data_IF_782935410891
#
_entry.id   IF_782935410891
#
_cell.length_a   1.000
_cell.length_b   1.000
_cell.length_c   1.000
_cell.angle_alpha   90.00
_cell.angle_beta   90.00
_cell.angle_gamma   90.00
#
_symmetry.space_group_name_H-M   'P 1'
#
loop_
_entity.id
_entity.type
_entity.pdbx_description
1 polymer ?
#
# COMPACT_ATOMS: atom_id res chain seq x y z
N UNK A 1 57.89 47.29 -22.24
CA UNK A 1 55.93 46.73 -21.58
C UNK A 1 55.10 47.98 -22.42
N UNK A 2 54.29 47.09 -22.58
CA UNK A 2 53.34 47.61 -23.43
C UNK A 2 51.79 47.97 -22.22
N UNK A 3 51.43 49.64 -22.76
CA UNK A 3 50.03 49.58 -21.88
C UNK A 3 48.99 50.41 -22.83
N UNK A 4 47.65 49.71 -22.79
CA UNK A 4 46.95 49.28 -22.08
C UNK A 4 47.20 47.71 -21.89
N UNK A 5 46.71 47.18 -20.93
CA UNK A 5 46.25 46.11 -20.51
C UNK A 5 44.83 45.38 -21.29
N UNK A 6 44.69 44.88 -22.06
CA UNK A 6 43.53 44.10 -23.21
C UNK A 6 42.83 43.41 -22.24
N UNK A 7 41.51 43.84 -21.54
CA UNK A 7 40.48 43.63 -20.79
C UNK A 7 39.77 42.83 -21.57
N UNK A 8 39.38 41.73 -21.68
CA UNK A 8 37.78 40.67 -21.86
C UNK A 8 37.22 40.63 -21.01
N UNK A 9 35.80 40.97 -21.89
CA UNK A 9 34.40 40.49 -20.37
C UNK A 9 33.98 39.52 -21.01
N UNK A 10 33.78 38.14 -20.83
CA UNK A 10 33.21 37.32 -21.15
C UNK A 10 31.69 37.41 -20.44
N UNK A 11 30.40 36.64 -21.22
CA UNK A 11 29.38 35.90 -20.17
C UNK A 11 29.42 34.39 -20.48
N UNK A 12 29.72 34.20 -18.73
CA UNK A 12 29.47 32.66 -18.10
C UNK A 12 28.13 32.54 -18.08
N UNK A 13 27.81 31.40 -18.39
CA UNK A 13 26.01 30.55 -18.25
C UNK A 13 26.91 29.68 -17.41
N UNK A 14 26.11 30.02 -15.88
CA UNK A 14 26.58 28.74 -15.07
C UNK A 14 24.72 28.03 -15.25
N UNK A 15 25.19 26.74 -15.88
CA UNK A 15 23.47 26.00 -15.48
C UNK A 15 24.09 24.79 -14.54
N UNK A 16 23.56 25.23 -13.34
CA UNK A 16 23.69 24.11 -12.09
C UNK A 16 22.79 23.08 -12.41
N UNK A 17 23.15 21.94 -12.85
CA UNK A 17 22.79 20.68 -12.86
C UNK A 17 22.26 20.85 -11.58
N UNK A 18 20.77 19.49 -11.39
CA UNK A 18 20.50 19.33 -10.13
C UNK A 18 20.87 17.84 -9.95
N UNK A 19 21.65 17.85 -8.67
CA UNK A 19 22.09 16.73 -7.95
C UNK A 19 21.32 16.18 -7.19
N UNK A 20 20.98 14.33 -7.00
CA UNK A 20 20.22 13.82 -6.69
C UNK A 20 19.91 13.66 -5.39
N UNK A 21 19.78 14.11 -4.70
CA UNK A 21 20.01 14.47 -3.00
C UNK A 21 18.99 13.88 -2.40
N UNK A 22 17.63 14.06 -2.36
CA UNK A 22 17.05 14.09 -1.69
C UNK A 22 16.51 12.92 -2.14
N UNK A 23 15.64 11.93 -1.16
CA UNK A 23 15.17 10.42 -1.37
C UNK A 23 13.35 10.74 -1.75
N UNK A 24 12.64 10.00 -1.97
CA UNK A 24 11.11 10.29 -1.95
C UNK A 24 10.91 9.89 -0.87
N UNK A 25 9.57 10.73 0.56
CA UNK A 25 9.39 10.96 1.51
C UNK A 25 7.89 10.60 1.64
N UNK A 26 7.40 9.29 1.92
CA UNK A 26 5.87 9.06 2.31
C UNK A 26 5.39 9.70 2.82
N UNK A 27 4.25 9.96 2.74
CA UNK A 27 3.40 10.74 3.89
C UNK A 27 3.18 9.97 5.36
N UNK A 28 3.16 8.29 5.35
CA UNK A 28 3.55 7.79 6.56
C UNK A 28 4.32 6.63 6.36
N UNK A 29 5.19 6.30 7.21
CA UNK A 29 5.86 4.79 7.15
C UNK A 29 4.62 3.71 7.09
N UNK A 30 3.77 3.95 7.66
CA UNK A 30 2.66 2.77 7.83
C UNK A 30 1.25 3.19 7.23
N UNK A 31 1.15 2.59 6.24
CA UNK A 31 -0.43 2.57 6.49
C UNK A 31 -1.69 1.68 6.16
N UNK A 32 -2.71 1.72 6.58
CA UNK A 32 -3.70 0.55 7.18
C UNK A 32 -5.06 0.82 6.13
N UNK A 33 -5.29 -0.28 6.15
CA UNK A 33 -6.55 -0.09 5.15
C UNK A 33 -7.48 -1.79 5.35
N UNK A 34 -8.79 -1.57 4.64
CA UNK A 34 -9.28 -3.09 4.93
C UNK A 34 -10.46 -2.78 3.56
N UNK A 35 -10.55 -4.51 3.45
CA UNK A 35 -10.95 -4.30 2.25
C UNK A 35 -12.06 -5.73 2.32
N UNK A 36 -13.13 -5.34 1.90
CA UNK A 36 -14.32 -6.74 1.85
C UNK A 36 -13.68 -8.04 1.16
N UNK A 37 -13.49 -9.57 1.51
CA UNK A 37 -13.33 -10.54 0.28
C UNK A 37 -13.97 -10.63 -0.99
N UNK A 38 -15.46 -10.50 -1.19
CA UNK A 38 -16.11 -10.12 -2.30
C UNK A 38 -15.67 -9.24 -2.68
N UNK A 39 -14.87 -8.54 -2.82
CA UNK A 39 -14.05 -7.33 -3.87
C UNK A 39 -14.09 -7.81 -4.88
N UNK A 40 -14.18 -7.11 -6.06
CA UNK A 40 -13.99 -7.78 -7.47
C UNK A 40 -12.20 -7.10 -7.83
N UNK A 41 -11.67 -8.23 -8.58
CA UNK A 41 -10.49 -7.52 -9.48
C UNK A 41 -10.53 -6.37 -9.90
N UNK A 42 -9.36 -5.58 -9.71
CA UNK A 42 -9.31 -4.25 -9.99
C UNK A 42 -9.92 -3.15 -9.54
N UNK A 43 -10.42 -3.46 -7.71
CA UNK A 43 -11.28 -2.52 -6.67
C UNK A 43 -10.06 -1.95 -6.11
N UNK A 44 -10.16 -0.47 -5.86
CA UNK A 44 -9.11 0.69 -5.50
C UNK A 44 -9.29 0.06 -4.05
N UNK A 45 -7.69 -0.18 -3.70
CA UNK A 45 -7.71 -0.54 -2.21
C UNK A 45 -6.87 0.77 -1.04
N UNK A 46 -6.23 1.42 -1.64
CA UNK A 46 -5.39 2.49 -1.18
C UNK A 46 -4.52 3.13 -2.26
N UNK A 47 -4.68 4.40 -1.60
CA UNK A 47 -3.20 5.30 -2.81
C UNK A 47 -2.13 5.93 -1.93
N UNK A 48 -1.04 5.50 -2.15
CA UNK A 48 0.02 6.20 -1.29
C UNK A 48 0.63 7.10 -1.81
N UNK A 49 0.98 7.86 -0.84
CA UNK A 49 1.90 9.07 -1.33
C UNK A 49 2.94 9.45 -1.21
N UNK A 50 4.09 9.68 -1.90
CA UNK A 50 5.30 10.43 -1.72
C UNK A 50 5.58 11.07 -2.34
N UNK A 51 6.26 11.86 -1.93
CA UNK A 51 7.20 13.37 -2.72
C UNK A 51 8.83 13.23 -2.82
N UNK A 52 9.39 13.76 -3.37
CA UNK A 52 10.57 14.46 -3.81
C UNK A 52 11.13 15.72 -3.59
N UNK A 53 11.78 16.53 -3.18
CA UNK A 53 12.27 17.54 -3.06
C UNK A 53 12.92 18.15 -4.49
N UNK A 54 13.47 17.30 -4.87
CA UNK A 54 14.46 17.27 -6.15
C UNK A 54 13.65 18.04 -7.16
N UNK A 55 14.57 18.56 -7.95
CA UNK A 55 13.57 19.15 -10.13
C UNK A 55 13.91 18.05 -10.64
N UNK A 56 13.34 18.31 -11.79
CA UNK A 56 12.89 17.35 -12.92
C UNK A 56 13.01 16.00 -12.82
N UNK A 57 13.37 15.32 -13.27
CA UNK A 57 13.53 13.51 -13.52
C UNK A 57 13.90 13.23 -12.34
N UNK A 58 14.66 13.83 -11.41
CA UNK A 58 15.30 13.45 -10.12
C UNK A 58 13.95 13.49 -9.21
N UNK A 59 12.99 15.04 -8.95
CA UNK A 59 11.99 14.45 -8.29
C UNK A 59 10.98 13.63 -8.90
N UNK A 60 10.82 12.89 -10.32
CA UNK A 60 10.04 12.12 -10.36
C UNK A 60 9.84 11.21 -9.87
N UNK A 61 8.95 10.22 -8.93
CA UNK A 61 8.85 9.20 -8.51
C UNK A 61 8.25 8.20 -9.14
N UNK A 62 8.42 7.14 -9.40
CA UNK A 62 8.13 5.61 -9.21
C UNK A 62 7.64 4.26 -8.34
N UNK A 63 6.17 3.61 -8.08
CA UNK A 63 6.09 3.03 -7.36
C UNK A 63 6.43 1.71 -7.76
N UNK A 64 6.97 0.84 -6.76
CA UNK A 64 6.94 -0.59 -6.61
C UNK A 64 5.81 -1.13 -5.75
N UNK A 65 5.73 -2.40 -5.63
CA UNK A 65 4.69 -3.44 -5.11
C UNK A 65 5.71 -4.88 -4.40
N UNK A 66 6.05 -5.09 -3.16
CA UNK A 66 6.74 -6.30 -2.92
C UNK A 66 5.55 -6.88 -1.69
N UNK A 67 5.74 -8.37 -1.78
CA UNK A 67 4.38 -8.86 -1.12
C UNK A 67 2.86 -9.04 -1.90
N UNK A 68 2.01 -9.47 -0.72
CA UNK A 68 0.78 -9.72 -1.13
C UNK A 68 0.78 -11.08 -2.32
N UNK A 69 1.43 -12.22 -2.52
CA UNK A 69 1.55 -12.87 -3.33
C UNK A 69 0.57 -12.57 -4.65
N UNK A 70 0.56 -11.89 -5.26
CA UNK A 70 -0.44 -10.81 -6.29
C UNK A 70 -1.72 -10.88 -5.98
N UNK A 71 -2.41 -10.74 -4.80
CA UNK A 71 -3.29 -10.35 -4.83
C UNK A 71 -3.39 -9.19 -5.10
N UNK A 72 -2.14 -8.02 -4.76
CA UNK A 72 -2.13 -6.70 -4.70
C UNK A 72 -1.59 -5.91 -6.17
N UNK A 73 -1.54 -5.18 -6.91
CA UNK A 73 -0.97 -4.83 -7.75
C UNK A 73 -0.85 -3.11 -7.71
N UNK A 74 0.26 -2.25 -7.76
CA UNK A 74 0.17 -0.62 -7.41
C UNK A 74 0.14 -0.72 -9.25
N UNK A 75 -0.16 0.70 -9.57
CA UNK A 75 0.07 2.12 -10.52
C UNK A 75 1.63 2.52 -10.17
N UNK A 76 2.26 2.34 -11.14
CA UNK A 76 3.85 2.58 -10.71
C UNK A 76 3.93 4.67 -11.10
N UNK A 77 3.16 4.83 -11.51
CA UNK A 77 2.71 6.42 -11.67
C UNK A 77 1.92 7.28 -10.82
N UNK A 78 1.01 6.28 -10.21
CA UNK A 78 0.24 7.09 -8.97
C UNK A 78 0.48 6.44 -7.75
N UNK A 79 0.81 5.78 -7.60
CA UNK A 79 0.69 4.92 -6.17
C UNK A 79 -0.69 4.09 -5.92
N UNK A 80 -1.87 4.10 -6.78
CA UNK A 80 -2.74 3.77 -6.43
C UNK A 80 -2.62 2.27 -6.63
N UNK A 81 -3.00 1.46 -5.20
CA UNK A 81 -3.05 -0.09 -4.91
C UNK A 81 -4.76 -0.41 -5.63
N UNK A 82 -4.38 -1.83 -6.20
CA UNK A 82 -5.86 -2.57 -6.63
C UNK A 82 -5.37 -4.10 -6.51
N UNK A 83 -6.31 -4.26 -6.34
CA UNK A 83 -6.62 -5.92 -6.29
C UNK A 83 -6.69 -6.26 -7.40
N UNK A 84 -5.37 -7.52 -7.81
CA UNK A 84 -5.18 -8.51 -8.66
C UNK A 84 -5.79 -9.66 -8.59
N UNK A 85 -6.09 -10.15 -7.54
CA UNK A 85 -7.29 -11.08 -7.89
C UNK A 85 -8.23 -11.20 -6.52
N UNK A 86 -9.10 -12.33 -6.99
CA UNK A 86 -10.17 -12.45 -5.50
C UNK A 86 -9.77 -12.93 -4.32
N UNK A 87 -10.02 -12.47 -3.00
CA UNK A 87 -10.13 -12.48 -1.84
C UNK A 87 -10.31 -13.24 -1.16
N UNK A 88 -9.85 -14.18 -0.55
CA UNK A 88 -10.50 -15.28 0.05
C UNK A 88 -9.82 -14.89 1.58
N UNK A 89 -10.62 -14.40 2.93
CA UNK A 89 -10.41 -14.53 4.10
C UNK A 89 -10.29 -16.00 4.91
N UNK A 90 -10.77 -16.80 4.64
CA UNK A 90 -10.11 -17.91 4.98
C UNK A 90 -9.03 -18.64 4.38
N UNK A 91 -8.13 -18.35 3.84
CA UNK A 91 -7.01 -18.33 2.90
C UNK A 91 -6.25 -17.93 3.71
N UNK A 92 -6.42 -16.39 3.68
CA UNK A 92 -5.82 -15.43 4.37
C UNK A 92 -6.33 -14.26 4.52
N UNK A 93 -6.36 -13.66 6.11
CA UNK A 93 -7.34 -12.59 6.66
C UNK A 93 -6.42 -11.20 6.98
N UNK A 94 -5.12 -11.25 6.44
CA UNK A 94 -4.03 -10.14 6.40
C UNK A 94 -2.52 -10.00 5.84
N UNK A 95 -2.59 -8.93 4.71
CA UNK A 95 -1.50 -8.43 4.21
C UNK A 95 -0.47 -7.66 4.63
N UNK A 96 0.48 -8.05 4.26
CA UNK A 96 1.87 -6.79 4.66
C UNK A 96 2.15 -6.81 3.32
N UNK A 97 2.10 -5.43 2.86
CA UNK A 97 2.87 -5.12 1.40
C UNK A 97 3.92 -4.14 1.99
N UNK A 98 4.84 -4.06 0.97
CA UNK A 98 6.51 -3.36 1.29
C UNK A 98 6.02 -2.20 -0.27
N UNK A 99 5.59 -1.43 -0.05
CA UNK A 99 5.77 -0.29 -1.07
C UNK A 99 7.03 0.61 -0.96
N UNK A 100 7.48 0.71 -2.05
CA UNK A 100 9.00 1.27 -2.89
C UNK A 100 8.55 2.48 -3.44
N UNK A 101 9.08 3.19 -3.14
CA UNK A 101 9.27 4.76 -3.97
C UNK A 101 10.72 4.79 -4.42
N UNK A 102 10.73 5.10 -5.26
CA UNK A 102 12.09 5.35 -6.36
C UNK A 102 12.32 6.74 -7.66
N UNK A 103 13.10 7.27 -7.32
CA UNK A 103 12.89 8.76 -7.81
C UNK A 103 14.10 8.52 -9.09
N UNK A 104 13.54 9.51 -10.04
CA UNK A 104 14.16 9.20 -11.88
C UNK A 104 16.09 9.37 -11.61
N UNK A 105 16.80 10.00 -10.81
CA UNK A 105 18.12 10.00 -10.36
C UNK A 105 18.81 8.95 -11.49
N UNK A 106 19.61 9.89 -11.78
CA UNK A 106 21.02 9.13 -13.00
C UNK A 106 22.37 9.18 -11.84
N UNK A 107 23.07 8.10 -12.18
CA UNK A 107 23.08 6.68 -12.82
C UNK A 107 21.83 5.53 -11.64
N UNK A 108 21.64 6.07 -10.69
CA UNK A 108 20.95 5.30 -9.49
C UNK A 108 20.11 6.53 -9.23
N UNK A 109 18.63 6.24 -8.98
CA UNK A 109 18.08 6.46 -8.03
C UNK A 109 18.02 6.97 -6.88
N UNK A 110 17.16 7.17 -5.57
CA UNK A 110 17.47 6.99 -3.99
C UNK A 110 15.87 6.29 -4.13
N UNK A 111 15.52 5.80 -2.73
CA UNK A 111 14.87 5.11 -2.96
C UNK A 111 14.04 4.97 -1.03
N UNK A 112 12.84 5.18 -0.92
CA UNK A 112 12.04 5.03 0.32
C UNK A 112 11.05 3.86 0.73
N UNK A 113 10.76 3.32 1.14
CA UNK A 113 9.61 2.14 1.65
C UNK A 113 8.69 2.89 2.85
N UNK A 114 7.57 1.75 2.52
CA UNK A 114 6.27 2.14 3.49
C UNK A 114 5.30 0.79 3.57
N UNK A 115 5.03 0.90 4.92
CA UNK A 115 4.43 -0.67 4.83
C UNK A 115 3.06 -0.88 4.88
N UNK A 116 2.34 -1.68 4.12
CA UNK A 116 0.66 -1.43 4.43
C UNK A 116 0.17 -2.78 4.55
N UNK A 117 -0.71 -2.22 5.75
CA UNK A 117 -1.21 -3.24 6.21
C UNK A 117 -2.79 -3.39 5.69
N UNK A 118 -3.33 -4.57 5.64
CA UNK A 118 -4.29 -4.93 4.59
C UNK A 118 -5.05 -5.59 5.40
N UNK A 119 -6.34 -5.59 5.94
CA UNK A 119 -6.88 -6.94 6.49
C UNK A 119 -7.80 -6.88 5.77
N UNK A 120 -8.42 -8.18 5.38
CA UNK A 120 -9.59 -8.48 4.75
C UNK A 120 -10.90 -9.07 5.53
N UNK A 121 -11.79 -7.61 5.48
CA UNK A 121 -12.78 -7.91 6.34
C UNK A 121 -13.90 -9.53 5.73
N UNK A 122 -14.21 -10.49 6.47
CA UNK A 122 -15.48 -11.26 6.49
C UNK A 122 -16.30 -10.18 6.14
N UNK A 123 -17.15 -10.64 5.11
CA UNK A 123 -18.61 -10.76 4.42
C UNK A 123 -19.52 -11.28 5.19
N UNK A 124 -20.65 -10.96 5.96
CA UNK A 124 -21.31 -11.85 6.69
C UNK A 124 -22.51 -12.49 5.32
N UNK A 125 -21.82 -13.74 4.48
CA UNK A 125 -22.47 -13.95 3.37
C UNK A 125 -22.96 -15.50 3.93
N UNK A 126 -22.66 -15.91 5.13
CA UNK A 126 -22.63 -17.22 5.43
C UNK A 126 -23.91 -17.51 6.53
N UNK A 127 -24.83 -17.17 6.47
CA UNK A 127 -26.17 -17.37 7.33
C UNK A 127 -25.57 -18.37 7.81
N UNK A 128 -26.15 -18.76 9.21
CA UNK A 128 -25.25 -19.63 10.46
C UNK A 128 -26.35 -21.23 9.65
N UNK A 129 -25.66 -22.18 8.98
CA UNK A 129 -25.94 -23.00 8.47
C UNK A 129 -25.96 -24.37 9.90
N UNK A 130 -26.70 -24.47 10.43
CA UNK A 130 -27.43 -24.89 11.61
C UNK A 130 -27.76 -26.55 10.94
N UNK A 131 -26.13 -27.64 11.13
CA UNK A 131 -26.41 -28.59 10.20
C UNK A 131 -27.10 -29.99 10.84
N UNK A 132 -27.87 -29.66 12.03
CA UNK A 132 -28.84 -30.41 12.74
C UNK A 132 -30.02 -29.95 14.02
N UNK A 133 -31.07 -29.47 13.20
CA UNK A 133 -32.46 -29.13 13.85
C UNK A 133 -33.78 -30.22 13.37
N UNK A 134 -34.69 -30.77 14.06
CA UNK A 134 -34.70 -30.30 15.81
C UNK A 134 -33.84 -31.86 16.38
N UNK A 135 -33.39 -31.80 17.68
CA UNK A 135 -32.99 -31.91 18.69
C UNK A 135 -34.65 -32.42 19.18
N UNK A 136 -35.31 -32.81 19.25
CA UNK A 136 -36.51 -33.54 19.75
C UNK A 136 -36.43 -34.14 20.79
N UNK A 137 -36.18 -33.33 22.22
CA UNK A 137 -35.67 -34.16 23.26
C UNK A 137 -37.19 -34.39 24.06
N UNK A 138 -37.52 -35.46 24.34
CA UNK A 138 -38.61 -35.83 25.26
C UNK A 138 -38.06 -35.44 26.56
N UNK A 139 -38.89 -34.39 27.21
CA UNK A 139 -39.08 -34.05 28.31
C UNK A 139 -40.01 -34.72 28.77
N UNK A 140 -39.20 -36.32 30.07
CA UNK A 140 -40.67 -36.34 31.06
C UNK A 140 -40.98 -35.18 31.98
N UNK A 141 -42.41 -35.28 32.17
CA UNK A 141 -42.69 -34.38 32.80
C UNK A 141 -42.48 -34.82 34.68
N UNK A 142 -41.80 -34.09 35.30
CA UNK A 142 -41.77 -33.51 36.18
C UNK A 142 -40.41 -33.02 36.45
N UNK A 143 -39.97 -31.97 36.25
CA UNK A 143 -39.04 -31.38 36.64
C UNK A 143 -39.06 -29.92 37.58
N UNK A 144 -38.75 -29.65 38.39
CA UNK A 144 -39.15 -28.44 38.75
C UNK A 144 -38.04 -27.45 38.84
N UNK A 145 -38.87 -25.92 39.21
CA UNK A 145 -37.88 -25.05 38.21
C UNK A 145 -36.53 -25.05 38.70
N UNK A 146 -35.67 -24.43 38.54
CA UNK A 146 -33.96 -24.23 38.92
C UNK A 146 -32.79 -24.97 38.84
N UNK A 147 -33.18 -26.28 37.76
CA UNK A 147 -31.49 -27.08 37.76
C UNK A 147 -30.49 -26.96 36.56
N UNK A 148 -30.11 -25.90 36.66
CA UNK A 148 -29.26 -25.88 35.57
C UNK A 148 -27.94 -25.30 35.74
N UNK A 149 -27.30 -25.98 35.64
CA UNK A 149 -25.54 -25.26 35.21
C UNK A 149 -24.97 -26.60 34.69
N UNK A 150 -24.38 -25.91 33.63
CA UNK A 150 -23.14 -26.31 32.32
C UNK A 150 -23.70 -27.54 32.08
#
# INVERSE_FOLDING_TARGET
>A
PGSPPLSGTGTVTVLVDDVNDNVPVFTSATFHTTIPEDAPTGTDVLLVNSSDADVGLNGVISYSLTGGNGQFSINPATGQIITSSLLDREARANYQLLVVATDGGQPLGMSSSATVSVVVADINDNPPHFHHHPYVTHIPAFISAGGFRF
#
